data_IF_276851600395
#
_entry.id   IF_276851600395
#
_cell.length_a   1.000
_cell.length_b   1.000
_cell.length_c   1.000
_cell.angle_alpha   90.00
_cell.angle_beta   90.00
_cell.angle_gamma   90.00
#
_symmetry.space_group_name_H-M   'P 1'
#
loop_
_entity.id
_entity.type
_entity.pdbx_description
1 polymer ?
#
# COMPACT_ATOMS: atom_id res chain seq x y z
N UNK A 1 -12.46 26.79 9.23
CA UNK A 1 -12.76 26.07 8.34
C UNK A 1 -11.21 25.53 8.04
N UNK A 2 -11.03 24.42 8.66
CA UNK A 2 -9.57 24.18 8.52
C UNK A 2 -9.14 23.49 6.97
N UNK A 3 -8.75 24.08 6.40
CA UNK A 3 -7.79 23.69 4.86
C UNK A 3 -6.43 23.40 5.76
N UNK A 4 -6.94 22.07 5.54
CA UNK A 4 -5.74 20.53 6.28
C UNK A 4 -5.60 20.45 4.98
N UNK A 5 -4.30 20.76 4.32
CA UNK A 5 -4.12 20.65 2.54
C UNK A 5 -4.68 19.59 1.87
N UNK A 6 -5.98 20.07 1.17
CA UNK A 6 -6.43 19.07 0.03
C UNK A 6 -5.64 18.11 -0.71
N UNK A 7 -4.52 19.17 -1.00
CA UNK A 7 -3.74 18.99 -2.26
C UNK A 7 -2.37 17.88 -1.95
N UNK A 8 -2.25 18.16 0.04
CA UNK A 8 -1.43 17.41 0.24
C UNK A 8 -1.33 16.00 0.70
N UNK A 9 -2.79 15.85 0.90
CA UNK A 9 -3.81 14.70 1.11
C UNK A 9 -3.59 13.53 0.28
N UNK A 10 -3.97 14.55 -1.33
CA UNK A 10 -4.27 13.90 -2.17
C UNK A 10 -3.05 13.23 -3.07
N UNK A 11 -1.43 14.08 -3.19
CA UNK A 11 -0.64 14.13 -3.42
C UNK A 11 0.32 12.62 -2.39
N UNK A 12 -0.19 12.73 -1.23
CA UNK A 12 0.55 11.93 -0.13
C UNK A 12 -0.05 10.46 -0.69
N UNK A 13 -1.11 10.36 -0.68
CA UNK A 13 -2.43 9.22 -0.86
C UNK A 13 -1.89 8.86 -2.43
N UNK A 14 -1.80 9.22 -3.36
CA UNK A 14 -1.22 8.60 -4.89
C UNK A 14 0.21 8.74 -4.81
N UNK A 15 0.72 9.40 -4.31
CA UNK A 15 1.72 8.69 -4.00
C UNK A 15 2.45 7.26 -3.70
N UNK A 16 1.44 7.02 -2.23
CA UNK A 16 1.51 5.73 -1.46
C UNK A 16 1.31 4.55 -2.04
N UNK A 17 0.14 5.08 -2.86
CA UNK A 17 -0.58 4.18 -3.76
C UNK A 17 -0.12 3.24 -5.34
N UNK A 18 0.79 4.45 -5.64
CA UNK A 18 1.57 4.03 -7.10
C UNK A 18 3.22 3.49 -6.49
N UNK A 19 3.56 3.28 -5.46
CA UNK A 19 4.73 2.78 -4.42
C UNK A 19 4.46 1.42 -4.26
N UNK A 20 3.50 0.97 -3.50
CA UNK A 20 2.94 -0.28 -3.27
C UNK A 20 2.13 -0.56 -4.11
N UNK A 21 1.87 -0.35 -5.78
CA UNK A 21 1.46 -0.90 -7.02
C UNK A 21 2.61 -1.41 -7.78
N UNK A 22 3.70 -0.86 -7.63
CA UNK A 22 4.54 -1.10 -8.06
C UNK A 22 5.31 -1.81 -7.57
N UNK A 23 5.23 -2.79 -6.09
CA UNK A 23 5.99 -3.49 -5.39
C UNK A 23 7.10 -3.50 -4.79
N UNK A 24 7.39 -1.57 -4.33
CA UNK A 24 8.67 -0.82 -3.92
C UNK A 24 8.47 -1.12 -2.71
N UNK A 25 8.78 -1.64 -2.10
CA UNK A 25 8.86 -1.54 -0.51
C UNK A 25 7.66 -1.02 0.65
N UNK A 26 6.97 -2.71 0.02
CA UNK A 26 5.17 -2.41 0.03
C UNK A 26 5.02 -2.24 1.94
N UNK A 27 6.52 -2.91 2.58
CA UNK A 27 6.04 -3.04 4.17
C UNK A 27 6.68 -1.72 4.85
N UNK A 28 6.97 -0.85 3.98
CA UNK A 28 7.46 0.50 4.41
C UNK A 28 6.10 1.84 4.09
N UNK A 29 6.06 1.40 2.76
CA UNK A 29 4.79 2.09 2.66
C UNK A 29 3.19 2.10 3.42
N UNK A 30 3.42 1.02 3.55
CA UNK A 30 2.02 0.85 4.90
C UNK A 30 2.57 1.15 6.00
N UNK A 31 3.16 1.17 6.45
CA UNK A 31 3.66 1.75 7.77
C UNK A 31 3.66 3.37 7.65
N UNK A 32 4.33 3.87 6.47
CA UNK A 32 4.32 5.11 6.42
C UNK A 32 2.74 5.82 6.57
N UNK A 33 1.63 5.22 5.75
CA UNK A 33 -0.06 5.29 5.52
C UNK A 33 -0.58 5.75 7.06
N UNK A 34 0.05 4.57 8.04
CA UNK A 34 -0.31 4.35 9.63
C UNK A 34 0.25 5.84 10.07
N UNK A 35 0.99 5.92 9.99
CA UNK A 35 1.71 7.13 10.05
C UNK A 35 1.38 8.17 10.04
N UNK A 36 0.44 8.20 8.70
CA UNK A 36 -0.13 9.82 8.41
C UNK A 36 -1.62 9.73 9.26
N UNK A 37 -2.22 8.77 9.16
CA UNK A 37 -3.80 8.34 10.07
C UNK A 37 -3.22 8.56 11.01
N UNK A 38 -2.28 8.38 11.97
CA UNK A 38 -2.14 9.12 13.56
C UNK A 38 -1.82 10.71 13.02
N UNK A 39 -1.39 11.13 12.01
CA UNK A 39 -1.22 12.76 12.28
C UNK A 39 -2.79 13.22 11.70
N UNK A 40 -3.57 12.34 11.64
CA UNK A 40 -4.64 13.17 10.60
C UNK A 40 -4.85 13.40 9.52
N UNK A 41 -3.60 13.23 8.75
CA UNK A 41 -3.49 13.74 7.20
C UNK A 41 -4.26 12.66 6.37
N UNK A 42 -4.72 11.10 6.70
CA UNK A 42 -5.10 10.45 5.77
C UNK A 42 -6.29 9.60 6.42
N UNK A 43 -7.12 9.04 6.09
CA UNK A 43 -8.54 8.95 6.74
C UNK A 43 -8.42 7.30 7.14
N UNK A 44 -9.19 6.40 8.31
CA UNK A 44 -9.17 5.16 7.80
C UNK A 44 -9.58 4.38 6.11
N UNK A 45 -10.42 5.03 5.71
CA UNK A 45 -10.91 4.72 4.00
C UNK A 45 -9.57 4.80 3.47
N UNK A 46 -8.84 5.69 3.49
CA UNK A 46 -7.50 5.73 2.77
C UNK A 46 -6.80 4.82 3.08
N UNK A 47 -6.42 4.29 4.42
CA UNK A 47 -5.77 3.16 4.63
C UNK A 47 -6.44 1.99 4.07
N UNK A 48 -7.58 1.46 4.25
CA UNK A 48 -8.45 0.33 3.57
C UNK A 48 -8.14 0.24 1.97
N UNK A 49 -7.85 1.60 1.28
CA UNK A 49 -7.83 1.60 -0.29
C UNK A 49 -5.98 1.00 -0.17
N UNK A 50 -5.60 1.55 0.87
CA UNK A 50 -3.64 1.21 0.43
C UNK A 50 -3.28 -0.29 1.11
N UNK A 51 -4.25 -0.68 1.79
CA UNK A 51 -4.06 -2.44 2.56
C UNK A 51 -4.52 -2.95 1.67
N UNK A 52 -5.89 -2.98 1.05
CA UNK A 52 -5.92 -3.66 -0.58
C UNK A 52 -4.96 -3.73 -1.28
N UNK A 53 -4.58 -2.62 -1.61
CA UNK A 53 -3.07 -2.58 -2.88
C UNK A 53 -2.11 -3.58 -2.16
N UNK A 54 -1.87 -3.99 -0.62
CA UNK A 54 -0.87 -4.42 -0.30
C UNK A 54 -0.98 -5.64 -0.25
N UNK A 55 -2.11 -5.96 -0.14
CA UNK A 55 -2.88 -7.27 0.01
C UNK A 55 -2.94 -7.92 -1.43
N UNK A 56 -3.42 -7.03 -1.96
CA UNK A 56 -2.71 -7.96 -3.87
C UNK A 56 -1.97 -8.04 -4.22
N UNK A 57 -0.82 -7.70 -3.39
CA UNK A 57 1.28 -7.39 -3.87
C UNK A 57 1.28 -8.81 -3.21
N UNK A 58 0.98 -8.83 -1.76
CA UNK A 58 1.44 -10.20 -1.34
C UNK A 58 0.58 -11.58 -1.48
N UNK A 59 -0.77 -11.68 -2.08
CA UNK A 59 -1.22 -12.70 -3.03
C UNK A 59 -0.49 -13.27 -4.12
N UNK A 60 -0.17 -12.04 -5.22
CA UNK A 60 0.77 -12.16 -5.99
C UNK A 60 1.70 -12.83 -5.89
N UNK A 61 2.73 -12.34 -4.86
CA UNK A 61 3.66 -13.32 -4.56
C UNK A 61 3.42 -14.50 -4.23
N UNK A 62 3.22 -14.88 -3.24
CA UNK A 62 2.54 -16.19 -2.73
C UNK A 62 1.75 -16.99 -4.07
N UNK A 63 1.42 -16.60 -4.81
CA UNK A 63 0.82 -17.39 -6.30
C UNK A 63 2.39 -17.73 -6.79
N UNK A 64 2.69 -16.73 -7.00
CA UNK A 64 4.61 -16.95 -8.11
C UNK A 64 5.03 -17.92 -7.25
N UNK A 65 5.19 -17.76 -5.60
CA UNK A 65 6.05 -18.82 -5.49
C UNK A 65 5.70 -19.83 -5.21
N UNK A 66 4.33 -20.33 -5.25
CA UNK A 66 3.37 -21.44 -4.97
C UNK A 66 4.07 -22.36 -6.64
N UNK A 67 3.75 -21.76 -7.78
CA UNK A 67 3.86 -22.22 -9.11
C UNK A 67 5.37 -22.34 -8.77
N UNK A 68 6.66 -21.49 -8.70
CA UNK A 68 7.70 -21.70 -8.83
C UNK A 68 8.36 -22.98 -7.73
N UNK A 69 7.78 -23.39 -6.93
CA UNK A 69 7.99 -24.75 -6.14
C UNK A 69 7.67 -25.30 -6.38
N UNK A 70 6.49 -25.62 -7.60
CA UNK A 70 6.05 -27.18 -8.49
C UNK A 70 7.30 -27.43 -9.27
N UNK A 71 8.01 -26.37 -9.96
CA UNK A 71 9.14 -26.26 -11.15
C UNK A 71 10.07 -27.57 -10.51
N UNK A 72 10.60 -27.45 -9.36
CA UNK A 72 11.59 -27.83 -8.84
C UNK A 72 11.49 -29.37 -8.19
N UNK A 73 10.19 -29.69 -8.77
CA UNK A 73 9.67 -31.02 -7.76
C UNK A 73 9.82 -32.16 -9.06
N UNK A 74 9.41 -31.56 -10.52
CA UNK A 74 9.48 -32.61 -11.72
C UNK A 74 11.04 -32.83 -12.36
#
# INVERSE_FOLDING_TARGET
MAIKSKARHDLTLRSIKREIAAGRDVAYWLDKAYTHLDSGLLTEDDIAEVEALAQAYYNALDAEDKANAEEITQ
#
